data_IF_712187396809
#
_entry.id   IF_712187396809
#
_cell.length_a   1.000
_cell.length_b   1.000
_cell.length_c   1.000
_cell.angle_alpha   90.00
_cell.angle_beta   90.00
_cell.angle_gamma   90.00
#
_symmetry.space_group_name_H-M   'P 1'
#
loop_
_entity.id
_entity.type
_entity.pdbx_description
1 polymer ?
#
# COMPACT_ATOMS: atom_id res chain seq x y z
N UNK A 1 -3.77 -7.42 13.43
CA UNK A 1 -3.25 -7.31 12.24
C UNK A 1 -5.51 -7.53 11.42
N UNK A 2 -5.59 -6.24 11.54
CA UNK A 2 -6.68 -6.67 11.03
C UNK A 2 -7.81 -4.97 10.41
N UNK A 3 -6.28 -4.59 9.39
CA UNK A 3 -6.51 -3.61 8.28
C UNK A 3 -8.00 -4.50 7.28
N UNK A 4 -7.33 -5.28 6.45
CA UNK A 4 -8.20 -5.86 5.54
C UNK A 4 -10.07 -6.49 5.50
N UNK A 5 -9.90 -6.61 7.02
CA UNK A 5 -11.41 -6.89 7.49
C UNK A 5 -12.49 -5.82 7.58
N UNK A 6 -11.58 -4.79 7.23
CA UNK A 6 -12.47 -3.12 7.27
C UNK A 6 -13.30 -2.99 6.02
N UNK A 7 -12.12 -3.08 4.69
CA UNK A 7 -12.59 -2.85 3.31
C UNK A 7 -13.49 -4.06 3.03
N UNK A 8 -13.49 -5.02 3.29
CA UNK A 8 -14.51 -6.11 3.26
C UNK A 8 -16.13 -6.46 4.45
N UNK A 9 -16.27 -5.30 5.01
CA UNK A 9 -17.41 -5.15 5.58
C UNK A 9 -18.37 -3.67 5.49
N UNK A 10 -19.33 -4.22 4.51
CA UNK A 10 -19.69 -2.76 4.10
C UNK A 10 -20.73 -2.38 4.86
N UNK A 11 -20.64 -2.42 6.25
CA UNK A 11 -20.85 -1.12 7.49
C UNK A 11 -19.68 -0.32 7.47
N UNK A 12 -18.63 -0.66 7.35
CA UNK A 12 -17.57 0.03 7.36
C UNK A 12 -17.30 1.42 6.37
N UNK A 13 -17.10 2.63 6.99
CA UNK A 13 -16.80 3.92 6.11
C UNK A 13 -15.78 3.48 5.07
N UNK A 14 -15.07 2.72 5.51
CA UNK A 14 -13.94 2.23 4.31
C UNK A 14 -13.91 1.33 3.35
N UNK A 15 -14.96 0.71 3.39
CA UNK A 15 -15.89 -0.40 2.61
C UNK A 15 -15.19 -0.04 0.81
N UNK A 16 -15.33 -1.24 0.59
CA UNK A 16 -14.91 -1.03 -1.12
C UNK A 16 -15.55 -1.37 -1.74
N UNK A 17 -16.87 -1.84 -1.29
CA UNK A 17 -18.30 -1.75 -1.93
C UNK A 17 -19.14 -0.75 -1.79
N UNK A 18 -20.35 -0.72 -2.52
CA UNK A 18 -21.47 -0.10 -2.16
C UNK A 18 -22.04 -0.36 -0.85
N UNK A 19 -23.30 0.55 -0.58
CA UNK A 19 -24.19 -0.17 0.63
C UNK A 19 -24.80 -1.86 0.51
N UNK A 20 -24.90 -1.71 -0.83
CA UNK A 20 -25.64 -2.95 -1.18
C UNK A 20 -24.57 -4.04 -1.01
N UNK A 21 -23.16 -3.94 -0.69
CA UNK A 21 -21.98 -4.92 -1.09
C UNK A 21 -21.82 -5.61 -1.90
N UNK A 22 -22.14 -4.22 -3.36
CA UNK A 22 -21.49 -4.51 -4.73
C UNK A 22 -20.17 -4.35 -4.34
N UNK A 23 -18.92 -5.52 -5.05
CA UNK A 23 -17.44 -4.65 -5.43
C UNK A 23 -17.39 -4.72 -6.40
N UNK A 24 -16.78 -3.18 -7.29
CA UNK A 24 -16.24 -3.53 -8.50
C UNK A 24 -14.50 -3.34 -8.87
N UNK A 25 -14.64 -4.35 -10.09
CA UNK A 25 -12.98 -3.83 -10.21
C UNK A 25 -12.12 -2.66 -10.59
N UNK A 26 -11.17 -2.72 -9.98
CA UNK A 26 -10.72 -1.15 -10.29
C UNK A 26 -9.89 -0.83 -11.05
N UNK A 27 -9.46 -2.37 -11.95
CA UNK A 27 -8.55 -2.67 -13.47
C UNK A 27 -6.82 -3.12 -12.73
N UNK A 28 -6.46 -3.17 -13.81
CA UNK A 28 -5.10 -3.37 -13.11
C UNK A 28 -4.19 -2.30 -12.58
N UNK A 29 -2.76 -2.77 -13.00
CA UNK A 29 -1.74 -1.76 -12.22
C UNK A 29 -1.72 -0.33 -12.73
N UNK A 30 -1.79 -0.22 -14.10
CA UNK A 30 -1.50 0.45 -14.95
C UNK A 30 -2.85 1.22 -15.27
N UNK A 31 -3.95 0.86 -15.27
CA UNK A 31 -5.00 1.05 -16.01
C UNK A 31 -5.85 2.11 -14.72
N UNK A 32 -6.68 3.46 -14.93
CA UNK A 32 -7.44 3.95 -14.17
C UNK A 32 -8.66 3.13 -13.57
N UNK A 33 -8.81 2.81 -14.63
CA UNK A 33 -10.62 1.92 -13.97
C UNK A 33 -10.37 0.53 -14.87
N UNK A 34 -11.24 -0.38 -14.42
CA UNK A 34 -11.57 -1.74 -15.51
C UNK A 34 -12.16 -1.90 -16.57
N UNK A 35 -11.79 -1.94 -17.92
CA UNK A 35 -12.15 -1.84 -19.02
C UNK A 35 -13.55 -2.56 -19.13
N UNK A 36 -13.82 -3.99 -18.57
CA UNK A 36 -14.86 -4.48 -18.36
C UNK A 36 -15.51 -4.59 -16.91
N UNK A 37 -16.17 -3.09 -16.87
CA UNK A 37 -16.61 -2.75 -15.76
C UNK A 37 -18.18 -3.14 -14.75
N UNK A 38 -19.08 -3.47 -16.59
CA UNK A 38 -20.09 -3.96 -16.33
C UNK A 38 -20.12 -5.89 -15.89
N UNK A 39 -18.87 -6.07 -16.28
CA UNK A 39 -19.13 -7.87 -16.18
C UNK A 39 -18.35 -7.80 -14.93
N UNK A 40 -17.43 -7.26 -14.38
CA UNK A 40 -16.44 -7.01 -13.17
C UNK A 40 -16.71 -6.35 -12.13
N UNK A 41 -18.23 -7.17 -11.44
CA UNK A 41 -18.71 -6.87 -10.44
C UNK A 41 -19.01 -8.38 -9.53
N UNK A 42 -18.80 -8.15 -8.38
CA UNK A 42 -19.95 -9.50 -7.52
C UNK A 42 -20.11 -8.98 -5.97
N UNK A 43 -21.03 -9.19 -5.89
CA UNK A 43 -21.71 -9.11 -4.16
C UNK A 43 -21.47 -10.47 -3.33
N UNK A 44 -20.78 -10.41 -2.37
CA UNK A 44 -19.73 -11.78 -1.82
C UNK A 44 -20.81 -12.03 -0.81
N UNK A 45 -21.59 -10.46 -0.39
CA UNK A 45 -22.60 -11.14 0.68
C UNK A 45 -24.05 -11.75 0.09
N UNK A 46 -24.45 -11.42 -1.43
CA UNK A 46 -25.67 -12.37 -1.58
C UNK A 46 -25.78 -13.62 -1.54
N UNK A 47 -24.75 -14.47 -1.54
CA UNK A 47 -24.78 -15.95 -1.86
C UNK A 47 -23.30 -16.61 -1.29
N UNK A 48 -23.47 -18.07 -0.96
CA UNK A 48 -22.54 -18.57 -0.52
C UNK A 48 -21.32 -19.02 -1.45
N UNK A 49 -21.89 -18.80 -3.03
CA UNK A 49 -21.08 -19.16 -4.06
C UNK A 49 -21.02 -18.01 -4.32
N UNK A 50 -21.06 -16.89 -4.41
CA UNK A 50 -20.61 -15.40 -4.56
C UNK A 50 -19.35 -15.03 -3.59
N UNK A 51 -19.56 -15.47 -2.51
CA UNK A 51 -18.53 -15.29 -1.41
C UNK A 51 -16.87 -16.14 -1.57
N UNK A 52 -17.47 -17.26 -2.34
CA UNK A 52 -16.57 -18.30 -2.98
C UNK A 52 -15.90 -18.34 -3.80
N UNK A 53 -16.95 -17.30 -5.48
CA UNK A 53 -16.02 -16.79 -6.30
C UNK A 53 -15.26 -14.79 -6.11
N UNK A 54 -15.64 -14.32 -5.19
CA UNK A 54 -14.50 -13.28 -4.57
C UNK A 54 -13.22 -13.86 -3.98
N UNK A 55 -13.42 -14.80 -3.22
CA UNK A 55 -11.64 -15.48 -3.08
C UNK A 55 -10.89 -15.54 -4.35
N UNK A 56 -11.56 -15.76 -5.32
CA UNK A 56 -10.66 -15.46 -6.25
C UNK A 56 -9.73 -13.99 -7.32
N UNK A 57 -10.85 -13.03 -6.27
CA UNK A 57 -10.58 -11.85 -6.33
C UNK A 57 -8.87 -11.66 -5.78
N UNK A 58 -8.17 -10.54 -6.00
CA UNK A 58 -7.09 -10.12 -5.22
C UNK A 58 -6.74 -8.33 -4.97
N UNK A 59 -6.67 -8.40 -3.62
CA UNK A 59 -5.99 -6.96 -3.30
C UNK A 59 -4.53 -7.09 -3.93
N UNK A 60 -4.15 -6.11 -5.75
CA UNK A 60 -3.30 -5.75 -5.93
C UNK A 60 -2.50 -4.98 -5.57
N UNK A 61 -1.06 -5.05 -5.44
CA UNK A 61 0.14 -4.10 -5.49
C UNK A 61 0.32 -3.12 -6.40
N UNK A 62 -0.20 -1.99 -6.96
CA UNK A 62 0.58 -0.94 -7.56
C UNK A 62 2.20 -1.26 -7.76
N UNK A 63 2.43 -0.77 -6.41
CA UNK A 63 3.82 -0.78 -6.54
C UNK A 63 4.54 -2.01 -5.73
N UNK A 64 4.62 -3.08 -6.52
CA UNK A 64 4.91 -4.49 -6.44
C UNK A 64 5.44 -4.65 -4.71
N UNK A 65 4.78 -5.69 -3.74
CA UNK A 65 5.26 -5.58 -2.43
C UNK A 65 6.77 -6.49 -2.66
N UNK A 66 6.80 -7.38 -2.94
CA UNK A 66 8.05 -8.39 -2.80
C UNK A 66 9.11 -8.14 -4.06
N UNK A 67 8.65 -7.25 -4.99
CA UNK A 67 9.21 -6.59 -6.24
C UNK A 67 9.70 -5.18 -5.60
N UNK A 68 9.42 -4.39 -5.11
CA UNK A 68 9.55 -3.47 -5.08
C UNK A 68 9.78 -2.50 -3.63
N UNK A 69 8.65 -2.71 -2.85
CA UNK A 69 8.45 -2.23 -0.96
C UNK A 69 8.98 -3.33 -0.42
N UNK A 70 9.38 -4.17 -0.04
CA UNK A 70 10.50 -5.18 1.01
C UNK A 70 11.98 -4.60 0.12
N UNK A 71 12.40 -5.22 -0.92
CA UNK A 71 13.45 -4.44 -1.02
C UNK A 71 13.83 -2.79 -0.46
N UNK A 72 12.91 -1.87 -1.38
CA UNK A 72 13.16 -1.01 -0.20
C UNK A 72 13.03 -0.74 0.68
N UNK A 73 12.31 -1.04 1.65
CA UNK A 73 12.66 -1.10 3.26
C UNK A 73 14.04 -2.18 3.36
N UNK A 74 13.99 -3.14 3.19
CA UNK A 74 15.98 -3.73 3.11
C UNK A 74 16.86 -2.63 3.24
N UNK A 75 16.61 -1.97 1.86
CA UNK A 75 17.89 -0.52 1.24
C UNK A 75 18.01 0.47 2.15
N UNK A 76 16.77 1.06 2.70
CA UNK A 76 16.52 2.10 3.89
C UNK A 76 17.29 1.83 5.26
N UNK A 77 16.81 0.39 5.48
CA UNK A 77 17.44 -0.02 6.80
C UNK A 77 19.03 -0.25 6.73
N UNK A 78 19.59 -0.64 5.66
CA UNK A 78 20.91 -0.94 5.28
C UNK A 78 21.57 0.53 5.10
N UNK A 79 21.08 1.71 4.91
CA UNK A 79 21.54 2.96 4.72
C UNK A 79 21.31 3.40 6.20
N UNK A 80 20.22 3.41 6.66
CA UNK A 80 20.62 3.62 8.62
C UNK A 80 21.29 3.25 9.25
N UNK A 81 21.73 2.27 9.06
CA UNK A 81 22.99 1.22 9.71
C UNK A 81 24.48 2.16 9.77
N UNK A 82 24.46 2.76 8.30
CA UNK A 82 25.90 2.69 7.58
C UNK A 82 26.06 4.02 7.48
N UNK A 83 25.04 5.02 8.08
CA UNK A 83 25.26 6.72 7.41
C UNK A 83 25.56 6.79 9.32
N UNK A 84 27.30 7.72 9.44
CA UNK A 84 27.36 8.23 10.60
C UNK A 84 27.11 9.69 10.97
N UNK A 85 25.48 10.19 10.18
CA UNK A 85 24.97 11.16 10.43
C UNK A 85 23.36 10.71 11.72
N UNK A 86 23.48 12.34 12.43
CA UNK A 86 22.49 11.67 12.82
C UNK A 86 21.17 12.44 12.18
N UNK A 87 19.58 12.29 12.54
CA UNK A 87 18.38 12.95 12.25
C UNK A 87 17.38 12.32 11.02
N UNK A 88 17.57 11.43 9.76
CA UNK A 88 16.80 11.31 9.18
C UNK A 88 15.53 9.35 9.70
N UNK A 89 15.06 10.10 10.59
CA UNK A 89 13.90 8.85 10.22
C UNK A 89 13.21 7.86 9.75
N UNK A 90 13.02 7.09 9.88
CA UNK A 90 12.63 5.75 8.73
C UNK A 90 10.94 6.25 8.47
N UNK A 91 10.81 6.42 7.68
CA UNK A 91 9.43 6.66 7.20
C UNK A 91 8.57 5.51 7.23
N UNK A 92 7.97 5.08 8.05
CA UNK A 92 6.79 3.96 8.32
C UNK A 92 5.63 4.42 8.08
N UNK A 93 5.50 5.36 8.14
CA UNK A 93 4.11 5.76 7.58
C UNK A 93 4.02 5.25 6.02
N UNK A 94 5.28 6.11 5.16
CA UNK A 94 5.21 5.99 3.80
C UNK A 94 4.94 4.32 3.23
N UNK A 95 5.91 3.30 4.04
CA UNK A 95 6.16 2.05 3.49
C UNK A 95 4.59 1.30 4.58
N UNK A 96 3.90 1.71 5.35
CA UNK A 96 2.49 1.49 5.86
C UNK A 96 1.48 1.52 5.14
N UNK A 97 1.35 2.75 4.46
CA UNK A 97 0.43 3.07 3.45
C UNK A 97 0.57 2.10 2.32
N UNK A 98 1.85 2.08 1.63
CA UNK A 98 2.49 1.17 0.24
C UNK A 98 1.75 -0.38 0.66
N UNK A 99 1.91 -0.98 1.66
CA UNK A 99 1.53 -2.29 2.25
C UNK A 99 0.00 -2.68 2.75
N UNK A 100 -0.29 -2.08 3.22
CA UNK A 100 -1.41 -1.68 3.70
C UNK A 100 -2.51 -1.24 3.47
N UNK A 101 -2.82 -0.14 2.60
CA UNK A 101 -3.53 0.69 2.44
C UNK A 101 -4.07 0.74 0.69
N UNK A 102 -5.87 1.21 0.52
CA UNK A 102 -5.86 1.48 -0.83
C UNK A 102 -4.97 2.50 -1.22
N UNK A 103 -3.73 3.52 -0.63
CA UNK A 103 -3.42 4.06 -1.12
C UNK A 103 -2.92 3.35 -2.27
N UNK A 104 -1.86 2.12 -2.08
CA UNK A 104 -1.18 1.17 -3.47
C UNK A 104 -2.02 0.02 -3.44
N UNK A 105 -2.71 -0.26 -2.98
CA UNK A 105 -4.08 -1.82 -3.09
C UNK A 105 -5.06 -1.17 -4.18
N UNK A 106 -5.19 -2.32 -4.75
CA UNK A 106 -6.73 -2.34 -5.93
C UNK A 106 -7.09 -3.64 -5.95
N UNK A 107 -8.63 -3.44 -5.76
CA UNK A 107 -9.22 -5.03 -5.54
C UNK A 107 -9.28 -5.02 -7.10
N UNK A 108 -9.33 -6.39 -7.66
CA UNK A 108 -8.98 -6.48 -8.64
C UNK A 108 -10.13 -8.14 -9.39
N UNK A 109 -10.38 -8.43 -10.66
CA UNK A 109 -11.10 -9.78 -10.85
C UNK A 109 -9.91 -10.28 -11.40
N UNK A 110 -9.67 -11.41 -11.29
CA UNK A 110 -8.59 -12.12 -11.48
C UNK A 110 -7.62 -12.30 -13.41
N UNK A 111 -8.95 -11.69 -13.63
CA UNK A 111 -8.45 -11.62 -15.44
C UNK A 111 -7.69 -10.16 -15.25
N UNK A 112 -7.96 -9.05 -14.78
CA UNK A 112 -7.11 -8.08 -14.33
C UNK A 112 -5.96 -8.09 -13.41
N UNK A 113 -5.44 -9.20 -12.33
CA UNK A 113 -4.12 -8.60 -12.15
C UNK A 113 -3.24 -9.50 -12.75
N UNK A 114 -2.85 -8.17 -13.51
CA UNK A 114 -1.32 -8.64 -14.50
C UNK A 114 -0.15 -9.35 -13.37
N UNK A 115 0.34 -10.59 -13.48
CA UNK A 115 1.36 -11.23 -12.62
C UNK A 115 2.74 -10.89 -12.78
N UNK A 116 2.51 -9.89 -14.28
CA UNK A 116 3.83 -9.66 -14.67
C UNK A 116 4.80 -8.39 -13.69
N UNK A 117 5.84 -8.21 -14.09
CA UNK A 117 6.19 -7.27 -13.76
C UNK A 117 5.53 -5.98 -13.80
N UNK A 118 5.75 -5.02 -12.54
CA UNK A 118 4.95 -3.43 -12.60
C UNK A 118 6.37 -2.33 -13.04
N UNK A 119 6.72 -3.18 -13.93
CA UNK A 119 8.10 -1.92 -14.79
C UNK A 119 8.71 -0.50 -14.26
N UNK A 120 7.45 0.36 -14.20
CA UNK A 120 7.26 1.68 -14.10
C UNK A 120 6.89 2.07 -13.08
N UNK A 121 5.92 1.28 -11.50
CA UNK A 121 5.96 1.34 -10.86
C UNK A 121 6.91 0.65 -9.71
N UNK A 122 7.50 2.01 -8.87
CA UNK A 122 8.65 1.76 -8.26
C UNK A 122 8.83 2.73 -6.92
N UNK A 123 8.88 2.54 -5.71
CA UNK A 123 8.98 3.12 -4.40
C UNK A 123 9.92 4.53 -4.47
N UNK A 124 9.35 5.04 -4.28
CA UNK A 124 10.36 7.03 -4.12
C UNK A 124 11.18 7.09 -3.03
N UNK A 125 12.33 7.04 -3.26
CA UNK A 125 13.86 7.14 -2.58
C UNK A 125 13.64 8.13 -1.72
N UNK A 126 13.04 9.32 -2.06
CA UNK A 126 12.90 10.12 -1.51
C UNK A 126 11.87 10.71 -0.20
N UNK A 127 11.11 9.57 -0.05
CA UNK A 127 10.20 9.55 0.99
C UNK A 127 10.45 8.21 1.86
N UNK A 128 11.75 7.76 1.79
CA UNK A 128 12.04 6.66 2.52
C UNK A 128 12.26 7.09 4.05
N UNK A 129 12.92 8.30 4.19
CA UNK A 129 13.42 9.34 5.48
C UNK A 129 11.97 10.25 5.29
N UNK A 130 12.13 10.65 6.95
CA UNK A 130 11.25 11.94 7.74
C UNK A 130 12.81 12.56 8.04
N UNK A 131 12.63 14.32 7.40
CA UNK A 131 13.68 14.99 7.93
C UNK A 131 13.03 15.42 9.46
N UNK A 132 13.92 15.54 10.32
CA UNK A 132 13.51 15.87 11.64
C UNK A 132 14.13 17.75 11.99
N UNK A 133 12.34 17.79 11.85
CA UNK A 133 12.37 19.81 11.93
C UNK A 133 12.62 19.96 13.04
N UNK A 134 12.69 19.47 14.44
CA UNK A 134 12.41 19.70 15.70
C UNK A 134 13.70 19.31 17.02
N UNK A 135 14.53 19.21 16.55
CA UNK A 135 16.07 19.41 16.76
C UNK A 135 16.68 20.40 17.40
N UNK A 136 16.43 21.50 18.38
CA UNK A 136 16.88 22.85 18.28
C UNK A 136 18.54 22.34 18.66
N UNK A 137 19.45 23.18 17.47
CA UNK A 137 20.62 23.41 17.49
C UNK A 137 21.00 23.27 19.36
N UNK A 138 22.02 21.99 19.30
CA UNK A 138 22.40 21.74 20.97
C UNK A 138 23.98 23.12 20.13
N UNK A 139 23.69 23.90 21.28
CA UNK A 139 25.02 24.64 20.98
C UNK A 139 25.65 23.67 21.91
N UNK A 140 26.99 23.57 21.13
CA UNK A 140 28.21 22.94 22.12
C UNK A 140 28.49 24.12 22.93
N UNK A 141 28.01 24.13 23.79
CA UNK A 141 28.80 24.88 25.28
C UNK A 141 30.71 24.78 25.07
N UNK A 142 31.60 25.17 24.80
CA UNK A 142 32.85 24.95 24.59
C UNK A 142 33.39 25.33 26.14
N UNK A 143 33.20 24.22 26.85
CA UNK A 143 33.79 24.90 28.30
C UNK A 143 35.64 25.08 28.48
N UNK A 144 35.66 26.20 28.45
CA UNK A 144 36.95 26.88 28.80
C UNK A 144 37.06 26.64 29.90
N UNK A 145 37.90 25.53 31.06
CA UNK A 145 38.73 25.94 31.73
C UNK A 145 39.85 24.95 31.78
#
# INVERSE_FOLDING_TARGET
>A
MCLATRYFDRSKEEALCDERGEFLCRGAWNQEHCTRLTLHRINPYQSREARIVFSTWNLDHWIERSRSIIPSILDASTLLATQSRPVSQFNHTYFYRLLFTTHNLKLVHIVCHDKGEHKTAKCDKDKYFVVDVDEPLRETVVDVS
#
